data_IF_030104717840
#
_entry.id   IF_030104717840
#
_cell.length_a   1.000
_cell.length_b   1.000
_cell.length_c   1.000
_cell.angle_alpha   90.00
_cell.angle_beta   90.00
_cell.angle_gamma   90.00
#
_symmetry.space_group_name_H-M   'P 1'
#
loop_
_entity.id
_entity.type
_entity.pdbx_description
1 polymer ?
#
# COMPACT_ATOMS: atom_id res chain seq x y z
N UNK A 1 3.44 -7.89 1.07
CA UNK A 1 2.20 -7.91 0.96
C UNK A 1 2.08 -8.71 2.45
N UNK A 2 0.91 -8.65 2.39
CA UNK A 2 0.25 -9.49 3.88
C UNK A 2 0.43 -10.98 4.02
N UNK A 3 0.29 -11.07 5.14
CA UNK A 3 0.58 -12.59 5.14
C UNK A 3 -0.79 -13.29 4.88
N UNK A 4 -0.71 -14.68 3.96
CA UNK A 4 -2.05 -15.27 3.56
C UNK A 4 -3.46 -15.34 4.55
N UNK A 5 -2.87 -15.89 5.94
CA UNK A 5 -4.16 -15.67 7.18
C UNK A 5 -4.58 -14.06 7.03
N UNK A 6 -4.17 -12.84 6.88
CA UNK A 6 -4.69 -11.75 6.40
C UNK A 6 -5.55 -11.44 5.16
N UNK A 7 -5.13 -11.99 4.27
CA UNK A 7 -6.12 -11.91 3.37
C UNK A 7 -6.84 -12.85 3.20
N UNK A 8 -6.87 -14.03 3.79
CA UNK A 8 -8.17 -14.88 3.59
C UNK A 8 -9.83 -14.20 4.94
N UNK A 9 -8.80 -13.71 5.86
CA UNK A 9 -9.58 -12.83 7.07
C UNK A 9 -10.72 -11.43 5.98
N UNK A 10 -9.56 -10.78 5.67
CA UNK A 10 -9.88 -9.81 4.26
C UNK A 10 -11.48 -10.56 3.68
N UNK A 11 -11.17 -11.38 3.31
CA UNK A 11 -11.83 -11.86 2.11
C UNK A 11 -13.24 -12.41 2.81
N UNK A 12 -12.90 -12.79 4.07
CA UNK A 12 -14.48 -13.03 4.86
C UNK A 12 -15.15 -11.93 5.36
N UNK A 13 -14.73 -10.61 5.56
CA UNK A 13 -15.03 -9.69 6.16
C UNK A 13 -15.77 -8.99 4.97
N UNK A 14 -14.92 -8.90 4.03
CA UNK A 14 -15.17 -8.40 3.07
C UNK A 14 -16.40 -8.59 2.03
N UNK A 15 -16.77 -9.81 1.93
CA UNK A 15 -18.13 -10.91 1.66
C UNK A 15 -19.38 -10.86 2.79
N UNK A 16 -18.73 -10.79 3.97
CA UNK A 16 -19.95 -10.54 4.75
C UNK A 16 -20.39 -8.89 4.89
N UNK A 17 -20.05 -8.18 4.77
CA UNK A 17 -20.19 -6.98 4.66
C UNK A 17 -20.72 -6.56 3.29
N UNK A 18 -20.41 -7.26 2.52
CA UNK A 18 -21.08 -6.83 1.32
C UNK A 18 -21.17 -8.31 -0.06
N UNK A 19 -22.17 -8.68 0.36
CA UNK A 19 -22.48 -10.02 -0.68
C UNK A 19 -22.51 -9.95 -1.73
N UNK A 20 -22.69 -9.00 -2.34
CA UNK A 20 -23.06 -8.52 -3.88
C UNK A 20 -21.38 -8.76 -4.39
N UNK A 21 -20.53 -8.30 -3.92
CA UNK A 21 -18.92 -8.38 -4.08
C UNK A 21 -18.31 -9.68 -5.16
N UNK A 22 -18.77 -9.44 -6.81
CA UNK A 22 -17.97 -10.84 -7.01
C UNK A 22 -16.33 -10.16 -6.48
N UNK A 23 -15.80 -11.67 -6.08
CA UNK A 23 -13.90 -12.24 -5.86
C UNK A 23 -13.37 -12.80 -7.40
N UNK A 24 -12.81 -12.05 -8.28
CA UNK A 24 -12.40 -13.21 -9.69
C UNK A 24 -11.56 -14.14 -8.88
N UNK A 25 -10.56 -13.87 -8.05
CA UNK A 25 -9.49 -14.46 -7.09
C UNK A 25 -8.34 -13.71 -6.72
N UNK A 26 -7.68 -14.07 -5.77
CA UNK A 26 -6.73 -13.38 -4.79
C UNK A 26 -5.24 -14.02 -4.70
N UNK A 27 -4.68 -12.94 -4.23
CA UNK A 27 -2.82 -13.67 -4.51
C UNK A 27 -2.28 -13.08 -3.38
N UNK A 28 -1.82 -13.59 -2.97
CA UNK A 28 -0.29 -13.34 -1.56
C UNK A 28 0.68 -13.83 -2.17
N UNK A 29 1.70 -12.61 -2.41
CA UNK A 29 2.88 -12.92 -3.02
C UNK A 29 4.02 -13.18 -2.30
N UNK A 30 4.76 -14.08 -2.44
CA UNK A 30 5.47 -13.91 -1.43
C UNK A 30 6.57 -13.01 -0.91
N UNK A 31 7.25 -12.48 0.69
CA UNK A 31 8.38 -11.69 0.32
C UNK A 31 9.59 -11.33 -0.66
N UNK A 32 8.81 -10.63 -1.57
CA UNK A 32 10.10 -10.12 -2.78
C UNK A 32 10.34 -8.94 -2.77
N UNK A 33 11.42 -8.63 -3.46
CA UNK A 33 11.80 -7.31 -4.19
C UNK A 33 11.08 -6.59 -4.95
N UNK A 34 10.93 -5.62 -5.22
CA UNK A 34 10.14 -5.38 -6.15
C UNK A 34 10.45 -5.61 -7.82
N UNK A 35 12.08 -5.71 -8.15
CA UNK A 35 12.01 -5.75 -9.48
C UNK A 35 11.68 -7.50 -9.65
N UNK A 36 11.50 -8.33 -8.43
CA UNK A 36 11.21 -9.50 -9.12
C UNK A 36 9.18 -9.96 -9.09
N UNK A 37 8.68 -8.37 -8.63
CA UNK A 37 7.45 -8.69 -9.45
C UNK A 37 7.64 -7.88 -10.54
N UNK A 38 8.33 -8.05 -11.46
CA UNK A 38 8.48 -7.47 -12.92
C UNK A 38 8.38 -8.62 -13.66
N UNK A 39 8.59 -9.89 -13.06
CA UNK A 39 8.70 -10.89 -13.71
C UNK A 39 6.90 -11.62 -14.63
N UNK A 40 7.25 -11.78 -16.03
CA UNK A 40 6.58 -11.93 -16.64
C UNK A 40 5.13 -13.03 -16.44
N UNK A 41 5.44 -13.70 -15.36
CA UNK A 41 4.61 -14.83 -14.38
C UNK A 41 3.65 -13.85 -14.14
N UNK A 42 3.52 -12.68 -13.31
CA UNK A 42 3.13 -11.83 -12.74
C UNK A 42 1.83 -11.02 -13.25
N UNK A 43 2.39 -10.67 -14.75
CA UNK A 43 1.74 -10.33 -15.90
C UNK A 43 0.39 -11.08 -16.25
N UNK A 44 1.15 -12.47 -16.37
CA UNK A 44 0.24 -13.64 -17.32
C UNK A 44 -0.84 -13.54 -16.36
N UNK A 45 -1.00 -13.62 -14.75
CA UNK A 45 -1.83 -13.56 -13.70
C UNK A 45 -3.78 -12.75 -13.74
N UNK A 46 -2.50 -11.64 -14.71
CA UNK A 46 -3.70 -10.95 -14.82
C UNK A 46 -4.45 -10.50 -16.38
N UNK A 47 -4.07 -11.24 -17.49
CA UNK A 47 -3.68 -11.00 -18.36
C UNK A 47 -5.62 -11.44 -18.86
N UNK A 48 -6.21 -12.57 -18.04
CA UNK A 48 -7.40 -13.55 -18.33
C UNK A 48 -8.48 -13.14 -17.05
N UNK A 49 -8.19 -12.01 -16.25
CA UNK A 49 -9.07 -11.66 -15.28
C UNK A 49 -10.06 -10.83 -15.85
N UNK A 50 -11.53 -10.92 -15.45
CA UNK A 50 -12.86 -10.46 -15.84
C UNK A 50 -13.02 -9.48 -14.63
N UNK A 51 -12.34 -8.89 -13.79
CA UNK A 51 -12.32 -7.72 -12.86
C UNK A 51 -12.46 -6.45 -13.26
N UNK A 52 -13.32 -5.59 -12.70
CA UNK A 52 -13.08 -4.23 -12.80
C UNK A 52 -12.27 -3.41 -11.87
N UNK A 53 -12.20 -4.25 -10.84
CA UNK A 53 -11.39 -3.53 -10.08
C UNK A 53 -9.78 -4.45 -9.53
N UNK A 54 -8.85 -3.59 -9.17
CA UNK A 54 -7.47 -4.49 -8.84
C UNK A 54 -7.15 -3.64 -7.49
N UNK A 55 -7.08 -4.66 -6.41
CA UNK A 55 -6.70 -4.08 -5.20
C UNK A 55 -5.65 -4.75 -4.82
N UNK A 56 -4.25 -3.48 -4.69
CA UNK A 56 -2.62 -3.48 -4.87
C UNK A 56 -2.76 -3.06 -3.20
N UNK A 57 -2.37 -4.42 -1.78
CA UNK A 57 -1.49 -3.98 -1.23
C UNK A 57 0.08 -4.49 -0.53
N UNK A 58 0.66 -4.20 -1.45
CA UNK A 58 2.55 -4.45 -0.85
C UNK A 58 3.37 -3.42 -0.50
N UNK A 59 2.76 -2.57 0.19
CA UNK A 59 3.01 -1.35 0.43
C UNK A 59 3.79 -0.75 -0.10
N UNK A 60 4.14 1.04 0.71
CA UNK A 60 5.39 1.78 -0.28
C UNK A 60 6.75 1.50 -0.03
N UNK A 61 7.84 0.95 -1.25
CA UNK A 61 7.53 2.13 -2.50
C UNK A 61 6.89 0.76 -3.81
N UNK A 62 6.79 -0.63 -2.74
CA UNK A 62 6.37 -1.95 -4.05
C UNK A 62 5.50 -1.95 -4.66
N UNK A 63 4.17 -0.80 -4.02
CA UNK A 63 2.54 -1.13 -4.54
C UNK A 63 2.61 -0.26 -5.93
N UNK A 64 3.46 1.25 -5.50
CA UNK A 64 3.33 1.90 -6.26
C UNK A 64 4.09 1.57 -7.61
N UNK A 65 5.57 0.81 -7.79
CA UNK A 65 5.71 0.50 -8.69
C UNK A 65 5.34 -0.93 -9.72
N UNK A 66 4.70 -1.14 -9.06
CA UNK A 66 3.88 -2.62 -9.75
C UNK A 66 2.75 -2.30 -10.32
N UNK A 67 2.01 -1.49 -9.78
CA UNK A 67 0.93 -0.67 -10.50
C UNK A 67 1.61 0.40 -12.20
N UNK A 68 2.45 0.90 -11.64
CA UNK A 68 2.98 1.93 -12.65
C UNK A 68 3.57 0.25 -13.86
N UNK A 69 3.93 -1.22 -13.65
CA UNK A 69 4.71 -1.79 -14.18
C UNK A 69 3.89 -2.42 -15.26
N UNK A 70 2.18 -2.87 -14.28
CA UNK A 70 1.24 -3.30 -15.06
C UNK A 70 0.51 -2.07 -16.22
N UNK A 71 0.42 -0.90 -15.76
CA UNK A 71 0.45 -0.02 -16.98
C UNK A 71 1.09 0.20 -18.04
N UNK A 72 2.22 0.17 -17.84
CA UNK A 72 3.00 0.25 -18.96
C UNK A 72 3.14 -1.07 -19.92
N UNK A 73 2.86 -1.82 -19.55
CA UNK A 73 3.07 -3.04 -20.01
C UNK A 73 1.51 -3.58 -20.43
N UNK A 74 0.37 -2.54 -20.56
CA UNK A 74 -0.50 -2.52 -21.18
C UNK A 74 -1.70 -4.20 -20.73
N UNK A 75 -1.30 -4.45 -19.39
CA UNK A 75 -2.36 -5.36 -19.32
C UNK A 75 -3.80 -5.06 -19.00
N UNK A 76 -4.67 -5.51 -19.68
CA UNK A 76 -5.76 -4.80 -20.00
C UNK A 76 -6.24 -3.74 -19.09
N UNK A 77 -7.05 -2.59 -19.88
CA UNK A 77 -7.99 -1.86 -18.77
C UNK A 77 -8.53 -1.58 -17.86
N UNK A 78 -7.86 -1.88 -16.54
CA UNK A 78 -8.44 -2.24 -15.21
C UNK A 78 -8.62 -0.84 -14.25
N UNK A 79 -9.11 -1.16 -13.19
CA UNK A 79 -9.19 0.02 -12.51
C UNK A 79 -8.25 -0.55 -11.20
N UNK A 80 -6.99 0.37 -11.18
CA UNK A 80 -5.98 -0.03 -10.13
C UNK A 80 -5.65 0.31 -9.17
N UNK A 81 -5.82 0.14 -8.20
CA UNK A 81 -6.42 0.59 -6.42
C UNK A 81 -5.02 0.42 -5.95
N UNK A 82 -4.31 1.59 -5.40
CA UNK A 82 -3.31 1.10 -4.23
C UNK A 82 -3.89 1.12 -2.67
N UNK A 83 -3.94 0.59 -2.18
CA UNK A 83 -4.43 0.54 -0.49
C UNK A 83 -4.05 0.26 0.32
N UNK A 84 -2.64 -0.37 0.57
CA UNK A 84 -1.96 0.05 1.83
C UNK A 84 -2.64 -1.04 2.64
N UNK A 85 -2.25 -0.77 3.98
CA UNK A 85 -3.00 -0.93 5.33
C UNK A 85 -4.11 -1.43 5.36
N UNK A 86 -5.22 -1.33 4.04
CA UNK A 86 -7.00 -1.44 4.17
C UNK A 86 -6.97 -2.86 4.37
N UNK A 87 -6.11 -3.64 3.63
CA UNK A 87 -6.72 -5.05 4.01
C UNK A 87 -6.00 -5.73 5.89
N UNK A 88 -5.23 -5.17 6.10
CA UNK A 88 -5.05 -5.11 7.29
C UNK A 88 -6.22 -4.57 8.30
N UNK A 89 -7.02 -3.50 8.26
CA UNK A 89 -7.64 -2.87 8.57
C UNK A 89 -9.07 -3.73 8.82
N UNK A 90 -9.15 -4.22 7.18
CA UNK A 90 -10.79 -4.62 7.67
C UNK A 90 -10.69 -5.97 8.09
N UNK A 91 -9.36 -6.64 7.62
CA UNK A 91 -9.21 -8.04 8.74
C UNK A 91 -9.34 -7.78 10.04
N UNK A 92 -9.25 -6.92 10.66
CA UNK A 92 -8.94 -6.37 12.07
C UNK A 92 -7.68 -7.05 12.15
N UNK A 93 -6.25 -6.78 12.09
CA UNK A 93 -5.32 -7.62 12.23
C UNK A 93 -4.32 -6.18 12.69
N UNK A 94 -4.65 -5.39 12.56
CA UNK A 94 -4.31 -3.71 13.04
C UNK A 94 -4.95 -3.15 12.91
N UNK A 95 -5.17 -2.16 14.45
CA UNK A 95 -5.77 -1.32 14.73
C UNK A 95 -6.19 0.09 13.74
N UNK A 96 -6.92 0.77 13.42
CA UNK A 96 -6.61 2.01 12.91
C UNK A 96 -6.98 3.23 13.83
N UNK A 97 -5.88 4.23 13.61
CA UNK A 97 -6.29 5.11 14.78
C UNK A 97 -7.16 5.41 15.22
N UNK A 98 -7.53 5.96 16.55
CA UNK A 98 -8.52 6.43 16.67
C UNK A 98 -9.17 8.17 16.19
N UNK A 99 -10.50 8.15 16.12
CA UNK A 99 -10.24 9.96 15.59
C UNK A 99 -9.86 11.58 16.34
N UNK A 100 -9.53 10.52 17.65
CA UNK A 100 -9.00 12.04 18.15
C UNK A 100 -7.61 11.89 17.86
N UNK A 101 -6.49 10.92 17.00
CA UNK A 101 -5.00 11.22 16.74
C UNK A 101 -5.69 11.52 15.21
N UNK A 102 -6.25 11.10 14.41
CA UNK A 102 -6.49 11.14 13.49
C UNK A 102 -6.92 13.07 12.95
N UNK A 103 -7.55 13.42 13.70
CA UNK A 103 -8.27 14.78 13.58
C UNK A 103 -6.48 15.68 13.85
N UNK A 104 -6.29 15.12 15.12
CA UNK A 104 -5.07 15.81 15.86
C UNK A 104 -3.51 15.93 14.67
N UNK A 105 -3.58 14.81 13.58
CA UNK A 105 -2.64 14.59 12.91
C UNK A 105 -1.51 14.01 13.71
N UNK A 106 -2.12 12.93 14.58
CA UNK A 106 -1.16 11.92 15.55
C UNK A 106 -1.34 10.60 15.07
N UNK A 107 -1.90 10.63 13.97
CA UNK A 107 -1.74 9.07 13.06
C UNK A 107 -0.91 8.35 13.20
N UNK A 108 0.52 9.03 12.73
CA UNK A 108 1.35 8.77 12.64
C UNK A 108 2.02 8.00 13.98
N UNK A 109 1.81 8.72 15.20
CA UNK A 109 2.46 8.40 16.43
C UNK A 109 1.51 6.95 16.45
N UNK A 110 0.38 6.97 16.73
CA UNK A 110 0.01 5.69 16.82
C UNK A 110 0.08 4.50 15.97
N UNK A 111 0.64 4.60 14.89
CA UNK A 111 1.20 3.52 14.30
C UNK A 111 2.66 3.17 14.22
N UNK A 112 3.53 4.18 14.94
CA UNK A 112 4.50 4.15 15.26
C UNK A 112 4.66 3.18 16.84
N UNK A 113 3.72 3.60 17.49
CA UNK A 113 3.48 2.67 18.46
C UNK A 113 2.99 1.35 18.10
N UNK A 114 2.19 0.85 17.40
CA UNK A 114 1.64 -0.52 16.53
C UNK A 114 3.26 -1.35 16.15
N UNK A 115 3.79 -0.54 15.61
CA UNK A 115 5.18 -1.04 15.05
C UNK A 115 6.72 -0.29 15.08
N UNK A 116 7.29 -0.27 15.79
CA UNK A 116 8.16 0.86 16.36
C UNK A 116 9.08 0.47 15.69
N UNK A 117 9.80 -1.10 15.38
CA UNK A 117 11.00 -1.05 15.19
C UNK A 117 10.69 -1.20 13.15
N UNK A 118 9.41 -1.85 12.36
CA UNK A 118 9.76 -0.88 11.22
C UNK A 118 9.67 0.69 10.87
N UNK A 119 8.80 1.14 11.73
CA UNK A 119 8.40 2.28 11.08
C UNK A 119 9.87 3.27 11.85
N UNK A 120 10.34 3.17 13.33
CA UNK A 120 11.77 3.97 13.51
C UNK A 120 12.88 4.27 12.22
N UNK A 121 13.22 3.34 11.21
CA UNK A 121 13.99 3.59 10.24
C UNK A 121 13.54 4.20 9.41
N UNK A 122 12.65 4.07 8.77
CA UNK A 122 11.58 5.02 7.98
C UNK A 122 11.32 6.50 8.67
N UNK A 123 10.73 6.64 10.00
CA UNK A 123 10.70 8.15 10.45
C UNK A 123 12.17 8.95 10.61
N UNK A 124 13.07 8.10 11.14
CA UNK A 124 14.22 8.83 11.97
C UNK A 124 14.98 9.20 10.32
N UNK A 125 14.81 8.29 9.44
CA UNK A 125 16.04 8.61 8.20
C UNK A 125 15.39 9.53 6.90
N UNK A 126 14.29 9.24 7.15
CA UNK A 126 13.11 9.77 5.35
C UNK A 126 13.07 11.16 6.02
N UNK A 127 12.22 11.06 7.10
CA UNK A 127 11.88 12.52 7.58
C UNK A 127 12.67 13.34 7.95
N UNK A 128 14.30 13.20 7.95
CA UNK A 128 15.31 13.87 8.14
C UNK A 128 15.86 14.18 6.96
N UNK A 129 15.86 13.40 6.15
CA UNK A 129 16.19 13.77 4.83
C UNK A 129 14.95 14.54 4.07
N UNK A 130 13.99 14.28 4.37
CA UNK A 130 13.06 15.11 3.87
C UNK A 130 12.59 16.67 4.67
N UNK A 131 12.80 16.95 5.60
CA UNK A 131 13.47 18.14 6.41
C UNK A 131 14.80 18.84 5.91
N UNK A 132 15.87 18.21 5.71
CA UNK A 132 17.09 18.43 5.03
C UNK A 132 16.42 19.24 3.96
N UNK A 133 16.01 18.68 3.19
CA UNK A 133 15.91 18.90 1.47
C UNK A 133 14.98 20.10 1.59
N UNK A 134 13.61 19.79 2.31
CA UNK A 134 12.71 20.80 2.14
C UNK A 134 14.03 21.95 3.05
N UNK A 135 14.36 22.44 3.77
CA UNK A 135 15.22 23.53 4.37
C UNK A 135 16.03 24.14 3.50
N UNK A 136 16.62 23.34 2.88
CA UNK A 136 17.56 23.73 1.69
C UNK A 136 17.11 23.94 0.49
N UNK A 137 15.37 23.64 -0.05
CA UNK A 137 15.16 24.44 -1.14
C UNK A 137 14.57 25.27 -0.75
N UNK A 138 13.92 25.99 0.56
CA UNK A 138 13.17 27.03 1.26
C UNK A 138 14.23 28.08 1.10
N UNK A 139 15.26 27.78 1.50
CA UNK A 139 16.51 28.87 2.24
C UNK A 139 17.28 29.54 0.72
N UNK A 140 17.16 28.58 -0.79
CA UNK A 140 17.46 28.50 -1.98
C UNK A 140 16.09 29.42 -2.59
N UNK A 141 15.14 29.28 -2.35
CA UNK A 141 14.09 29.44 -3.31
C UNK A 141 14.39 31.07 -2.80
N UNK A 142 14.83 31.94 -1.63
CA UNK A 142 14.95 32.95 -1.38
C UNK A 142 16.18 33.76 -2.35
N UNK A 143 16.36 33.08 -3.48
CA UNK A 143 17.81 33.80 -4.08
C UNK A 143 17.03 34.12 -5.33
N UNK A 144 15.73 34.09 -6.17
CA UNK A 144 15.38 33.91 -7.11
C UNK A 144 13.94 35.25 -7.08
N UNK A 145 14.79 36.38 -6.33
CA UNK A 145 13.89 37.56 -7.20
C UNK A 145 14.51 38.90 -8.11
#
# INVERSE_FOLDING_TARGET
GNEEKVLEKFLIELKSKYPEVNIEGHYCPPMLDWKEFTIPKYLNMFEDLEADVIWVSLGFPKQEKFMEYLVENKVREYNILGVGNVFDWVAKTKYKAPEIFAKNGFEWLFRFIQEPFRLARRYIIDNTFFVYFFLKQYLSSDKTI
#
